data_IF_651430037412
#
_entry.id   IF_651430037412
#
_cell.length_a   1.000
_cell.length_b   1.000
_cell.length_c   1.000
_cell.angle_alpha   90.00
_cell.angle_beta   90.00
_cell.angle_gamma   90.00
#
_symmetry.space_group_name_H-M   'P 1'
#
loop_
_entity.id
_entity.type
_entity.pdbx_description
1 polymer ?
#
# COMPACT_ATOMS: atom_id res chain seq x y z
N UNK A 1 -5.44 -6.12 16.82
CA UNK A 1 -6.91 -6.98 17.23
C UNK A 1 -6.52 -7.98 17.89
N UNK A 2 -7.31 -8.29 18.51
CA UNK A 2 -7.50 -9.36 19.62
C UNK A 2 -8.44 -10.37 19.30
N UNK A 3 -8.01 -11.82 18.82
CA UNK A 3 -8.85 -13.03 18.66
C UNK A 3 -8.67 -13.98 19.38
N UNK A 4 -10.48 -14.52 19.28
CA UNK A 4 -10.33 -15.92 20.49
C UNK A 4 -10.46 -16.50 20.14
N UNK A 5 -10.05 -18.28 20.44
CA UNK A 5 -9.98 -19.41 20.07
C UNK A 5 -11.87 -19.85 20.93
N UNK A 6 -13.00 -20.08 20.60
CA UNK A 6 -13.84 -20.47 20.93
C UNK A 6 -14.23 -21.73 20.33
N UNK A 7 -14.78 -22.86 21.39
CA UNK A 7 -15.54 -24.35 20.38
C UNK A 7 -17.18 -23.53 20.35
N UNK A 8 -17.94 -24.11 19.01
CA UNK A 8 -19.25 -24.16 19.20
C UNK A 8 -19.80 -25.23 18.37
N UNK A 9 -21.13 -24.95 18.73
CA UNK A 9 -21.69 -26.54 17.76
C UNK A 9 -22.64 -26.70 16.52
N UNK A 10 -22.18 -27.71 15.80
CA UNK A 10 -21.93 -27.34 14.43
C UNK A 10 -23.06 -28.46 14.02
N UNK A 11 -23.59 -28.36 13.34
CA UNK A 11 -25.06 -29.42 12.52
C UNK A 11 -24.31 -30.76 12.16
N UNK A 12 -22.79 -30.50 11.66
CA UNK A 12 -22.31 -31.67 11.43
C UNK A 12 -21.15 -31.86 12.11
N UNK A 13 -20.92 -33.43 12.41
CA UNK A 13 -20.10 -33.86 12.69
C UNK A 13 -18.57 -33.71 12.44
N UNK A 14 -18.05 -33.11 13.14
CA UNK A 14 -15.98 -32.97 13.08
C UNK A 14 -15.23 -33.59 14.32
N UNK A 15 -14.07 -34.47 13.44
CA UNK A 15 -13.31 -35.05 14.50
C UNK A 15 -12.65 -33.69 15.20
N UNK A 16 -12.38 -34.08 16.29
CA UNK A 16 -12.31 -33.02 16.81
C UNK A 16 -10.79 -33.55 17.99
N UNK A 17 -9.73 -32.84 18.12
CA UNK A 17 -8.31 -33.37 19.17
C UNK A 17 -8.63 -33.29 20.55
N UNK A 18 -8.98 -34.58 21.29
CA UNK A 18 -9.47 -34.59 22.72
C UNK A 18 -8.15 -34.37 23.55
N UNK A 19 -6.54 -34.71 22.81
CA UNK A 19 -5.31 -34.49 23.40
C UNK A 19 -4.92 -33.62 22.93
N UNK A 20 -3.69 -32.53 23.91
CA UNK A 20 -2.44 -31.64 23.27
C UNK A 20 -1.89 -31.97 21.94
N UNK A 21 -1.94 -31.48 20.77
CA UNK A 21 -1.37 -31.78 19.33
C UNK A 21 -0.02 -31.20 19.43
N UNK A 22 0.64 -30.60 20.44
CA UNK A 22 1.81 -29.94 20.58
C UNK A 22 2.54 -30.78 21.39
N UNK A 23 4.14 -31.37 21.23
CA UNK A 23 4.59 -32.18 21.44
C UNK A 23 6.39 -31.45 22.05
N UNK A 24 6.26 -31.02 22.96
CA UNK A 24 7.73 -30.63 23.86
C UNK A 24 7.18 -29.38 24.54
N UNK A 25 8.62 -28.27 24.78
CA UNK A 25 8.71 -27.14 24.64
C UNK A 25 9.10 -26.36 23.79
N UNK A 26 8.26 -25.70 22.86
CA UNK A 26 8.84 -25.08 21.51
C UNK A 26 8.76 -26.19 20.18
N UNK A 27 7.91 -26.96 20.11
CA UNK A 27 8.53 -28.09 18.75
C UNK A 27 8.77 -27.09 17.37
N UNK A 28 9.33 -26.89 16.71
CA UNK A 28 9.32 -26.41 15.44
C UNK A 28 9.76 -27.06 14.37
N UNK A 29 9.40 -27.19 13.36
CA UNK A 29 9.34 -27.41 11.98
C UNK A 29 10.67 -27.17 11.57
N UNK A 30 11.23 -27.26 10.36
CA UNK A 30 12.25 -26.84 9.50
C UNK A 30 12.50 -25.10 9.24
N UNK A 31 11.23 -25.00 9.30
CA UNK A 31 10.81 -23.22 8.97
C UNK A 31 10.75 -22.64 10.31
N UNK A 32 10.67 -22.96 11.40
CA UNK A 32 10.39 -22.09 12.70
C UNK A 32 9.48 -22.03 12.98
N UNK A 33 8.39 -22.80 12.50
CA UNK A 33 6.85 -22.60 13.25
C UNK A 33 6.38 -24.01 13.72
N UNK A 34 5.64 -23.96 14.87
CA UNK A 34 4.90 -24.65 15.76
C UNK A 34 4.14 -25.77 15.08
N UNK A 35 5.37 -26.97 15.45
CA UNK A 35 5.02 -28.46 14.90
C UNK A 35 3.73 -28.94 15.93
N UNK A 36 3.03 -29.37 14.57
CA UNK A 36 1.93 -30.17 15.32
C UNK A 36 1.72 -31.46 14.94
N UNK A 37 1.03 -32.71 15.85
CA UNK A 37 1.03 -34.00 15.36
C UNK A 37 -0.44 -34.30 14.69
N UNK A 38 -0.63 -35.11 13.87
CA UNK A 38 -1.57 -35.50 13.06
C UNK A 38 -2.99 -35.33 14.12
N UNK A 39 -4.65 -35.53 13.39
CA UNK A 39 -5.30 -36.23 14.06
C UNK A 39 -5.42 -37.26 13.30
N UNK A 40 -6.12 -38.33 14.72
CA UNK A 40 -5.56 -39.68 14.60
C UNK A 40 -6.95 -39.76 15.51
N UNK A 41 -7.65 -41.74 15.36
CA UNK A 41 -8.18 -42.13 16.08
C UNK A 41 -8.39 -42.62 17.42
N UNK A 42 -6.49 -42.56 17.80
CA UNK A 42 -6.24 -42.55 19.34
C UNK A 42 -6.25 -41.44 19.95
N UNK A 43 -6.12 -39.32 19.36
CA UNK A 43 -6.26 -38.41 19.98
C UNK A 43 -7.09 -37.62 19.50
N UNK A 44 -8.38 -38.20 19.40
CA UNK A 44 -9.73 -37.25 18.93
C UNK A 44 -11.14 -38.16 18.99
N UNK A 45 -11.63 -37.82 18.74
CA UNK A 45 -13.46 -37.91 19.09
C UNK A 45 -14.22 -36.81 17.62
N UNK A 46 -15.54 -37.81 17.41
CA UNK A 46 -16.53 -37.05 16.49
C UNK A 46 -17.38 -36.71 17.68
N UNK A 47 -17.19 -34.73 17.10
CA UNK A 47 -18.69 -34.23 18.09
C UNK A 47 -18.66 -33.81 17.46
N UNK A 48 -20.30 -32.64 17.49
CA UNK A 48 -20.87 -31.94 16.71
C UNK A 48 -20.66 -30.10 16.98
N UNK A 49 -19.39 -30.16 17.40
CA UNK A 49 -18.73 -28.87 17.21
C UNK A 49 -17.51 -28.62 16.27
N UNK A 50 -16.73 -27.53 16.20
CA UNK A 50 -15.80 -27.36 15.27
C UNK A 50 -15.33 -25.77 16.63
N UNK A 51 -13.77 -25.97 15.83
CA UNK A 51 -13.18 -24.68 16.12
C UNK A 51 -13.35 -23.50 15.69
N UNK A 52 -13.55 -22.52 16.52
CA UNK A 52 -13.58 -20.98 15.86
C UNK A 52 -12.80 -20.21 16.24
N UNK A 53 -11.96 -19.70 14.96
CA UNK A 53 -11.38 -18.47 15.28
C UNK A 53 -12.60 -16.67 15.73
N UNK A 54 -12.79 -16.45 16.39
CA UNK A 54 -13.60 -15.18 16.56
C UNK A 54 -12.96 -14.17 17.06
N UNK A 55 -13.65 -12.77 16.25
CA UNK A 55 -13.92 -11.89 16.35
C UNK A 55 -14.37 -10.97 16.83
N UNK A 56 -13.78 -9.81 18.31
CA UNK A 56 -14.58 -9.17 18.75
C UNK A 56 -15.47 -8.58 18.61
N UNK A 57 -14.94 -7.81 17.16
CA UNK A 57 -16.45 -7.00 16.57
C UNK A 57 -16.58 -7.83 15.05
N UNK A 58 -16.83 -7.55 14.04
CA UNK A 58 -17.47 -7.88 13.03
C UNK A 58 -16.15 -7.12 11.85
N UNK A 59 -15.31 -7.85 11.06
CA UNK A 59 -13.94 -7.86 10.17
C UNK A 59 -14.53 -7.62 8.78
N UNK A 60 -14.50 -5.96 8.75
CA UNK A 60 -14.50 -6.20 6.89
C UNK A 60 -13.18 -6.69 6.29
N UNK A 61 -13.66 -7.90 5.17
CA UNK A 61 -13.33 -8.65 4.44
C UNK A 61 -13.37 -8.19 3.32
N UNK A 62 -12.90 -8.52 2.27
CA UNK A 62 -12.82 -9.14 0.89
C UNK A 62 -13.26 -9.68 0.09
N UNK A 63 -14.15 -10.11 -1.21
CA UNK A 63 -14.73 -11.15 -1.43
C UNK A 63 -13.15 -12.35 -1.80
N UNK A 64 -12.40 -11.67 -2.32
CA UNK A 64 -10.97 -12.60 -2.79
C UNK A 64 -10.41 -12.79 -1.18
N UNK A 65 -10.48 -12.10 0.00
CA UNK A 65 -10.25 -12.95 0.73
C UNK A 65 -10.90 -13.99 1.38
N UNK A 66 -12.60 -13.80 0.92
CA UNK A 66 -13.12 -15.25 1.47
C UNK A 66 -13.02 -16.72 0.74
N UNK A 67 -13.04 -16.22 -0.55
CA UNK A 67 -12.86 -17.07 -1.70
C UNK A 67 -11.52 -18.11 -1.50
N UNK A 68 -10.32 -16.60 -1.14
CA UNK A 68 -8.84 -17.78 -0.75
C UNK A 68 -9.17 -18.77 0.46
N UNK A 69 -9.33 -17.87 1.45
CA UNK A 69 -10.16 -18.42 3.00
C UNK A 69 -10.56 -19.94 2.78
N UNK A 70 -11.68 -19.92 2.10
CA UNK A 70 -12.07 -21.29 1.68
C UNK A 70 -11.65 -22.60 0.94
N UNK A 71 -10.46 -22.09 -0.05
CA UNK A 71 -10.09 -22.69 -0.70
C UNK A 71 -8.64 -23.17 0.19
N UNK A 72 -8.18 -22.69 1.39
CA UNK A 72 -7.28 -22.96 1.98
C UNK A 72 -7.67 -23.77 3.37
N UNK A 73 -8.65 -23.42 3.77
CA UNK A 73 -9.41 -24.30 4.52
C UNK A 73 -10.38 -25.77 4.62
N UNK A 74 -10.88 -25.74 3.52
CA UNK A 74 -12.01 -26.97 2.61
C UNK A 74 -13.34 -26.24 3.80
N UNK A 75 -13.48 -25.40 4.34
CA UNK A 75 -14.61 -25.10 5.09
C UNK A 75 -15.65 -23.85 4.62
N UNK A 76 -16.73 -24.31 4.71
CA UNK A 76 -17.90 -23.02 4.38
C UNK A 76 -17.68 -22.16 5.41
N UNK A 77 -17.88 -20.90 4.76
CA UNK A 77 -17.57 -19.72 5.90
C UNK A 77 -18.66 -18.82 6.49
N UNK A 78 -19.36 -19.29 5.95
CA UNK A 78 -21.13 -18.84 5.93
C UNK A 78 -21.94 -20.01 5.68
N UNK A 79 -23.74 -20.18 6.45
CA UNK A 79 -23.94 -21.12 6.34
C UNK A 79 -24.91 -20.62 5.21
N UNK A 80 -25.53 -19.69 5.04
CA UNK A 80 -25.92 -18.94 3.78
C UNK A 80 -25.37 -17.90 3.44
N UNK A 81 -25.33 -17.48 1.69
CA UNK A 81 -24.88 -16.91 0.73
C UNK A 81 -24.63 -15.21 1.76
N UNK A 82 -23.49 -14.76 1.85
CA UNK A 82 -23.54 -13.44 2.57
C UNK A 82 -23.92 -12.67 1.54
N UNK A 83 -24.65 -11.34 1.95
CA UNK A 83 -24.54 -10.29 1.28
C UNK A 83 -23.51 -9.57 0.86
N UNK A 84 -23.12 -9.07 -0.39
CA UNK A 84 -22.13 -8.08 -0.46
C UNK A 84 -21.85 -6.70 -0.77
N UNK A 85 -21.56 -5.80 -0.31
CA UNK A 85 -21.26 -4.53 -0.97
C UNK A 85 -19.98 -3.99 -0.90
N UNK A 86 -19.59 -2.59 -1.11
CA UNK A 86 -18.87 -1.60 -1.39
C UNK A 86 -17.56 -2.11 0.15
N UNK A 87 -16.68 -2.62 -0.51
CA UNK A 87 -15.49 -2.78 0.50
C UNK A 87 -14.75 -1.80 1.39
N UNK A 88 -14.86 -0.28 0.66
CA UNK A 88 -14.44 0.89 1.42
C UNK A 88 -15.86 1.32 2.41
N UNK A 89 -17.32 0.97 1.92
CA UNK A 89 -18.04 1.23 3.18
C UNK A 89 -18.21 0.19 3.93
N UNK A 90 -17.48 -0.54 3.98
CA UNK A 90 -17.77 -1.34 5.24
C UNK A 90 -16.74 -1.11 5.98
N UNK A 91 -15.06 -0.65 5.87
CA UNK A 91 -14.43 -0.61 6.19
C UNK A 91 -14.45 1.17 6.91
N UNK A 92 -15.12 1.81 6.08
CA UNK A 92 -15.87 3.28 6.81
C UNK A 92 -16.29 3.26 7.89
N UNK A 93 -17.90 1.97 7.69
CA UNK A 93 -18.52 1.86 9.12
C UNK A 93 -18.17 1.16 9.96
N UNK A 94 -16.96 0.48 9.97
CA UNK A 94 -16.21 -0.30 11.12
C UNK A 94 -15.50 1.03 11.67
N UNK A 95 -14.82 1.58 10.93
CA UNK A 95 -14.22 2.98 11.54
C UNK A 95 -14.65 3.54 12.34
N UNK A 96 -16.05 3.78 11.56
CA UNK A 96 -16.45 5.08 12.37
C UNK A 96 -17.54 4.23 13.85
N UNK A 97 -17.50 2.89 13.73
CA UNK A 97 -17.98 2.52 15.04
C UNK A 97 -17.15 2.17 16.42
N UNK A 98 -15.79 2.88 16.24
CA UNK A 98 -14.53 2.68 16.81
C UNK A 98 -14.89 4.08 18.29
N UNK A 99 -15.27 5.15 17.49
CA UNK A 99 -15.10 5.95 18.11
C UNK A 99 -16.71 6.29 18.90
N UNK A 100 -16.77 5.80 20.29
CA UNK A 100 -17.85 5.73 21.32
C UNK A 100 -18.46 7.48 21.52
N UNK A 101 -19.19 7.88 21.09
CA UNK A 101 -20.39 8.61 21.46
C UNK A 101 -22.03 9.15 21.14
N UNK A 102 -22.96 9.17 21.55
CA UNK A 102 -23.37 9.94 21.77
C UNK A 102 -24.62 10.63 20.62
N UNK A 103 -24.19 11.43 19.81
CA UNK A 103 -25.11 11.70 18.36
C UNK A 103 -24.64 11.55 17.36
N UNK A 104 -25.95 10.99 16.87
CA UNK A 104 -26.15 10.31 15.66
C UNK A 104 -26.52 11.61 14.55
N UNK A 105 -25.24 12.25 14.27
CA UNK A 105 -24.92 13.30 13.24
C UNK A 105 -25.06 11.95 11.83
N UNK A 106 -26.16 12.31 11.10
CA UNK A 106 -25.99 11.48 9.89
C UNK A 106 -25.37 11.43 9.16
N UNK A 107 -25.13 9.83 9.22
CA UNK A 107 -23.58 9.32 8.45
C UNK A 107 -23.93 10.07 6.89
N UNK A 108 -23.50 11.14 6.59
CA UNK A 108 -23.29 11.63 5.28
C UNK A 108 -23.05 10.35 4.59
N UNK A 109 -23.34 10.22 3.53
CA UNK A 109 -23.25 8.82 2.46
C UNK A 109 -22.58 9.76 1.70
N UNK A 110 -21.88 10.85 1.63
CA UNK A 110 -20.52 11.25 1.42
C UNK A 110 -19.06 10.74 1.94
N UNK A 111 -18.70 9.99 0.61
CA UNK A 111 -17.31 9.27 1.10
C UNK A 111 -16.39 9.94 1.53
N UNK A 112 -16.80 11.59 1.77
CA UNK A 112 -15.48 12.38 1.98
C UNK A 112 -14.97 12.57 3.50
N UNK A 113 -14.04 12.56 4.08
CA UNK A 113 -13.55 12.59 4.79
C UNK A 113 -12.17 13.39 5.16
N UNK A 114 -12.21 14.45 6.43
CA UNK A 114 -11.51 15.49 6.61
C UNK A 114 -10.65 14.89 7.37
N UNK A 115 -9.27 15.75 7.49
CA UNK A 115 -7.93 15.30 8.14
C UNK A 115 -7.45 16.46 8.52
N UNK A 116 -7.26 16.96 9.12
CA UNK A 116 -6.22 18.51 9.82
C UNK A 116 -5.13 17.53 10.22
N UNK A 117 -4.09 18.28 9.92
CA UNK A 117 -2.44 17.48 10.12
C UNK A 117 -1.34 19.04 10.25
N UNK A 118 -0.65 18.65 10.61
CA UNK A 118 0.36 20.03 10.97
C UNK A 118 0.51 20.59 9.92
N UNK A 119 -0.17 22.05 9.85
CA UNK A 119 0.91 23.09 8.69
C UNK A 119 -0.52 22.17 7.22
N UNK A 120 -1.16 21.21 7.12
CA UNK A 120 -1.74 20.97 6.22
C UNK A 120 -3.35 20.57 6.26
N UNK A 121 -4.42 20.56 5.70
CA UNK A 121 -5.79 20.23 5.95
C UNK A 121 -6.10 19.45 4.61
N UNK A 122 -6.59 18.34 4.71
CA UNK A 122 -6.59 17.22 3.85
C UNK A 122 -8.48 17.05 4.09
N UNK A 123 -8.43 16.48 2.14
CA UNK A 123 -10.17 16.16 2.21
C UNK A 123 -9.62 14.85 0.94
N UNK A 124 -9.91 13.71 1.53
CA UNK A 124 -10.21 12.44 1.08
C UNK A 124 -11.47 12.00 0.47
N UNK A 125 -11.72 11.44 -0.56
CA UNK A 125 -12.77 11.02 -1.72
C UNK A 125 -12.41 9.58 -1.43
N UNK A 126 -13.23 8.71 -0.64
CA UNK A 126 -13.03 7.24 -1.07
C UNK A 126 -14.13 6.81 -2.01
N UNK A 127 -13.09 6.86 -3.38
CA UNK A 127 -14.41 6.04 -4.30
C UNK A 127 -15.01 4.34 -4.13
N UNK A 128 -16.17 4.32 -3.33
CA UNK A 128 -16.50 2.94 -3.40
C UNK A 128 -16.99 2.36 -4.29
N UNK A 129 -17.13 3.19 -5.53
CA UNK A 129 -18.06 2.45 -6.92
C UNK A 129 -16.84 2.63 -8.25
N UNK A 130 -15.55 2.75 -7.59
CA UNK A 130 -14.54 2.59 -8.67
C UNK A 130 -14.97 0.83 -9.33
N UNK A 131 -14.66 1.11 -10.80
CA UNK A 131 -14.55 -0.12 -11.58
C UNK A 131 -13.67 -0.63 -11.19
N UNK A 132 -13.13 -2.24 -11.01
CA UNK A 132 -12.25 -2.70 -11.31
C UNK A 132 -11.98 -3.20 -12.37
N UNK A 133 -11.18 -3.95 -13.07
CA UNK A 133 -11.13 -4.45 -14.52
C UNK A 133 -12.06 -5.17 -14.95
N UNK A 134 -12.93 -6.18 -13.86
CA UNK A 134 -13.63 -7.18 -14.42
C UNK A 134 -15.25 -6.30 -14.50
N UNK A 135 -15.36 -4.55 -14.48
CA UNK A 135 -16.29 -3.70 -14.21
C UNK A 135 -17.05 -3.70 -13.14
N UNK A 136 -16.85 -4.60 -11.80
CA UNK A 136 -17.78 -4.22 -10.67
C UNK A 136 -16.64 -3.66 -9.49
N UNK A 137 -17.44 -2.97 -8.69
CA UNK A 137 -16.81 -2.46 -7.76
C UNK A 137 -15.70 -3.11 -6.90
N UNK A 138 -15.20 -3.12 -5.72
CA UNK A 138 -14.65 -3.85 -4.87
C UNK A 138 -15.49 -4.27 -3.57
N UNK A 139 -15.94 -5.58 -3.95
CA UNK A 139 -16.82 -5.95 -3.61
C UNK A 139 -16.12 -6.68 -1.59
N UNK A 140 -17.02 -6.33 -0.81
CA UNK A 140 -16.77 -6.85 0.57
C UNK A 140 -17.71 -7.45 1.44
N UNK A 141 -17.61 -8.11 2.64
CA UNK A 141 -18.59 -8.60 3.77
C UNK A 141 -18.21 -8.24 5.42
N UNK A 142 -19.02 -8.46 6.09
CA UNK A 142 -18.36 -8.80 7.36
C UNK A 142 -18.06 -9.87 7.89
N UNK A 143 -17.39 -10.49 8.57
CA UNK A 143 -16.44 -11.90 9.41
C UNK A 143 -16.10 -11.75 10.98
N UNK A 144 -17.29 -12.64 11.28
CA UNK A 144 -17.29 -12.57 13.25
C UNK A 144 -16.58 -13.56 13.40
N UNK A 145 -16.43 -14.40 12.66
CA UNK A 145 -15.30 -16.20 13.11
C UNK A 145 -15.40 -17.10 11.85
N UNK A 146 -13.68 -17.77 12.24
CA UNK A 146 -13.50 -18.28 11.07
C UNK A 146 -13.00 -19.52 11.61
N UNK A 147 -13.41 -20.43 10.87
CA UNK A 147 -13.76 -22.42 11.54
C UNK A 147 -12.61 -23.05 10.92
N UNK A 148 -11.95 -23.60 11.91
CA UNK A 148 -10.85 -24.95 12.05
C UNK A 148 -10.83 -26.09 12.77
N UNK A 149 -9.94 -26.75 11.83
CA UNK A 149 -10.27 -28.61 12.41
C UNK A 149 -8.74 -28.79 12.93
N UNK A 150 -7.92 -28.37 12.38
CA UNK A 150 -6.48 -28.36 12.97
C UNK A 150 -5.45 -26.94 13.64
N UNK A 151 -4.96 -27.27 14.43
CA UNK A 151 -3.94 -26.07 15.51
C UNK A 151 -2.93 -25.24 14.55
N UNK A 152 -2.61 -26.57 13.21
CA UNK A 152 -1.69 -25.87 12.25
C UNK A 152 -2.70 -25.15 11.37
N UNK A 153 -3.64 -24.91 11.03
CA UNK A 153 -4.21 -23.91 9.94
C UNK A 153 -4.25 -22.16 10.56
N UNK A 154 -4.03 -22.24 11.87
CA UNK A 154 -4.25 -21.20 12.93
C UNK A 154 -3.48 -20.02 11.75
N UNK A 155 -1.90 -20.58 11.73
CA UNK A 155 -0.79 -19.69 11.20
C UNK A 155 -1.36 -18.71 9.96
N UNK A 156 -1.55 -19.65 8.97
CA UNK A 156 -1.86 -19.31 7.84
C UNK A 156 -3.16 -18.14 8.08
N UNK A 157 -4.41 -19.07 8.67
CA UNK A 157 -5.74 -18.29 8.56
C UNK A 157 -5.05 -16.21 9.04
N UNK A 158 -4.17 -16.72 10.53
CA UNK A 158 -3.87 -15.41 10.62
C UNK A 158 -2.85 -14.58 9.91
N UNK A 159 -2.45 -15.09 9.38
CA UNK A 159 -1.31 -13.98 7.89
C UNK A 159 -2.10 -13.58 7.34
N UNK A 160 -3.23 -14.35 6.60
CA UNK A 160 -4.24 -13.35 5.41
C UNK A 160 -5.25 -12.29 6.69
N UNK A 161 -5.54 -12.56 7.29
CA UNK A 161 -6.03 -11.87 8.34
C UNK A 161 -5.45 -10.34 8.53
N UNK A 162 -4.07 -10.72 8.81
CA UNK A 162 -3.20 -10.20 9.16
C UNK A 162 -2.82 -9.01 8.01
N UNK A 163 -3.10 -9.26 6.60
CA UNK A 163 -2.78 -8.75 5.38
C UNK A 163 -4.05 -8.03 5.29
N UNK A 164 -5.32 -9.00 5.18
CA UNK A 164 -6.69 -7.63 5.08
C UNK A 164 -6.58 -6.70 6.11
N UNK A 165 -6.05 -6.93 6.96
CA UNK A 165 -6.25 -6.05 8.28
C UNK A 165 -5.54 -4.64 7.93
N UNK A 166 -4.31 -4.85 7.00
CA UNK A 166 -3.43 -3.81 6.93
C UNK A 166 -3.56 -3.35 5.26
N UNK A 167 -4.69 -3.45 4.57
CA UNK A 167 -5.42 -3.11 3.57
C UNK A 167 -6.13 -1.94 4.15
N UNK A 168 -7.34 -2.82 5.51
CA UNK A 168 -8.39 -2.04 6.01
C UNK A 168 -8.07 -1.06 7.01
N UNK A 169 -6.49 -0.82 7.77
CA UNK A 169 -5.80 -0.12 8.59
C UNK A 169 -5.56 1.42 7.59
N UNK A 170 -4.70 1.03 6.26
CA UNK A 170 -4.77 2.19 5.09
C UNK A 170 -5.63 2.91 5.16
N UNK A 171 -6.44 2.14 4.45
CA UNK A 171 -7.58 3.02 3.89
C UNK A 171 -8.66 3.61 4.79
N UNK A 172 -9.23 2.56 5.97
CA UNK A 172 -9.81 3.11 7.44
C UNK A 172 -8.99 5.14 7.76
N UNK A 173 -7.57 4.71 7.90
CA UNK A 173 -7.02 6.22 8.39
C UNK A 173 -7.47 7.13 7.82
N UNK A 174 -7.93 7.29 6.56
CA UNK A 174 -8.45 8.07 5.93
C UNK A 174 -10.01 8.66 6.51
N UNK A 175 -10.33 8.23 7.19
CA UNK A 175 -12.00 8.01 7.99
C UNK A 175 -11.76 8.50 9.48
N UNK A 176 -12.37 10.12 9.50
CA UNK A 176 -12.23 10.35 10.93
C UNK A 176 -13.82 11.52 11.21
N UNK A 177 -13.95 11.52 11.92
CA UNK A 177 -15.12 12.75 12.76
C UNK A 177 -14.37 14.18 12.21
N UNK A 178 -13.16 14.53 11.50
CA UNK A 178 -12.88 15.81 11.41
C UNK A 178 -13.99 16.65 11.02
N UNK A 179 -14.78 17.59 11.78
CA UNK A 179 -15.89 18.43 11.05
C UNK A 179 -14.48 19.86 10.22
N UNK A 180 -14.65 20.12 9.17
CA UNK A 180 -13.71 20.87 8.35
C UNK A 180 -14.70 22.08 8.25
N UNK A 181 -14.64 23.33 7.49
CA UNK A 181 -16.05 23.92 6.45
C UNK A 181 -15.56 23.70 5.15
N UNK A 182 -16.13 23.12 4.78
CA UNK A 182 -15.83 22.38 2.77
C UNK A 182 -14.94 23.30 1.78
N UNK A 183 -15.40 24.55 2.62
CA UNK A 183 -15.25 26.19 1.46
C UNK A 183 -13.85 26.55 2.04
N UNK A 184 -13.11 26.48 3.11
CA UNK A 184 -11.70 26.70 3.57
C UNK A 184 -10.86 26.76 2.47
N UNK A 185 -10.46 27.63 1.96
CA UNK A 185 -9.20 27.89 0.92
C UNK A 185 -8.00 27.28 1.52
N UNK A 186 -7.50 26.46 0.84
CA UNK A 186 -6.23 25.42 0.91
C UNK A 186 -6.38 24.35 1.57
N UNK A 187 -7.23 23.35 1.50
CA UNK A 187 -8.02 22.14 2.09
C UNK A 187 -7.65 21.19 0.58
N UNK A 188 -6.30 20.40 0.81
CA UNK A 188 -5.99 19.53 -0.47
C UNK A 188 -6.79 18.70 -0.56
N UNK A 189 -7.11 17.99 -1.94
CA UNK A 189 -8.14 17.00 -1.95
C UNK A 189 -7.23 15.81 -2.72
N UNK A 190 -7.95 14.66 -2.10
CA UNK A 190 -6.82 13.66 -2.76
C UNK A 190 -8.36 12.16 -2.76
N UNK A 191 -8.16 11.62 -4.22
CA UNK A 191 -9.11 10.79 -4.39
C UNK A 191 -8.35 9.50 -3.88
N UNK A 192 -8.94 8.45 -3.34
CA UNK A 192 -9.13 6.93 -2.96
C UNK A 192 -9.39 5.86 -4.20
N UNK A 193 -9.03 5.14 -4.68
CA UNK A 193 -9.89 4.07 -5.36
C UNK A 193 -8.98 2.86 -5.44
N UNK A 194 -9.59 1.52 -5.17
CA UNK A 194 -9.56 0.73 -5.73
C UNK A 194 -8.59 0.17 -6.79
N UNK A 195 -7.82 -0.67 -6.85
CA UNK A 195 -7.52 -1.64 -8.19
C UNK A 195 -6.88 -2.63 -8.03
N UNK A 196 -7.35 -3.18 -6.96
CA UNK A 196 -7.55 -4.84 -6.55
C UNK A 196 -7.77 -4.99 -5.80
N UNK A 197 -8.11 -6.50 -5.04
CA UNK A 197 -8.30 -6.28 -3.13
C UNK A 197 -7.36 -6.68 -2.79
N UNK A 198 -5.92 -6.15 -3.19
CA UNK A 198 -4.52 -5.41 -2.31
C UNK A 198 -4.21 -4.30 -2.26
N UNK A 199 -4.32 -3.59 -3.97
CA UNK A 199 -3.86 -2.73 -4.76
C UNK A 199 -4.94 -1.39 -4.67
N UNK A 200 -4.54 -0.41 -4.15
CA UNK A 200 -5.09 0.86 -4.06
C UNK A 200 -4.28 2.22 -5.20
N UNK A 201 -4.76 3.03 -5.53
CA UNK A 201 -4.36 4.71 -5.98
C UNK A 201 -4.83 5.69 -4.65
N UNK A 202 -3.94 6.67 -4.69
CA UNK A 202 -4.12 7.90 -4.24
C UNK A 202 -3.78 8.96 -5.28
N UNK A 203 -4.91 10.15 -5.62
CA UNK A 203 -4.75 10.62 -6.70
C UNK A 203 -4.82 11.90 -6.30
N UNK A 204 -4.09 12.88 -6.32
CA UNK A 204 -3.56 14.26 -5.95
C UNK A 204 -3.20 15.06 -7.15
N UNK A 205 -3.12 16.44 -6.63
CA UNK A 205 -2.21 17.51 -7.65
C UNK A 205 -1.31 17.62 -7.29
N UNK A 206 -0.75 17.63 -8.05
CA UNK A 206 0.73 18.02 -7.83
C UNK A 206 1.09 19.08 -7.31
N UNK A 207 2.70 19.08 -5.89
CA UNK A 207 2.64 20.18 -5.26
C UNK A 207 2.99 21.73 -6.16
N UNK A 208 3.32 22.07 -7.11
CA UNK A 208 4.00 22.67 -7.83
C UNK A 208 3.33 23.80 -9.06
N UNK A 209 2.50 22.55 -9.54
CA UNK A 209 1.61 22.54 -11.00
C UNK A 209 0.41 22.51 -10.92
N UNK A 210 -0.72 22.11 -11.79
CA UNK A 210 -1.60 21.83 -12.09
C UNK A 210 -2.16 20.62 -12.36
N UNK A 211 -0.87 20.15 -12.68
CA UNK A 211 -0.58 18.27 -13.14
C UNK A 211 -1.76 17.12 -11.79
N UNK A 212 -2.14 15.95 -12.44
CA UNK A 212 -2.36 15.00 -11.35
C UNK A 212 -1.20 14.51 -11.32
N UNK A 213 -1.16 13.67 -9.83
CA UNK A 213 -0.32 12.99 -9.55
C UNK A 213 -0.70 11.75 -8.78
N UNK A 214 -0.32 10.62 -9.42
CA UNK A 214 -0.88 9.30 -8.76
C UNK A 214 0.04 8.54 -7.72
N UNK A 215 -0.08 8.30 -6.47
CA UNK A 215 0.48 7.25 -6.03
C UNK A 215 -0.19 5.43 -5.69
N UNK A 216 0.30 4.92 -6.56
CA UNK A 216 -0.47 2.95 -6.71
C UNK A 216 0.58 2.78 -4.82
N UNK A 217 -0.15 2.08 -3.86
CA UNK A 217 -0.18 1.38 -3.12
C UNK A 217 -0.32 -0.17 -2.80
N UNK A 218 0.55 -0.97 -2.86
CA UNK A 218 0.25 -2.35 -2.92
C UNK A 218 0.66 -3.18 -1.83
N UNK A 219 -0.25 -3.65 -1.06
CA UNK A 219 -0.04 -4.07 0.67
C UNK A 219 -0.09 -5.58 0.06
N UNK A 220 1.60 -5.84 0.27
CA UNK A 220 1.79 -7.36 -0.02
C UNK A 220 1.88 -8.18 1.18
N UNK A 221 2.36 -7.89 2.52
CA UNK A 221 2.25 -8.34 3.93
C UNK A 221 1.42 -7.53 5.20
N UNK A 222 1.49 -7.51 5.86
CA UNK A 222 0.79 -6.58 7.22
C UNK A 222 2.03 -5.74 7.22
N UNK A 223 3.16 -6.02 6.90
CA UNK A 223 4.52 -5.38 7.39
C UNK A 223 5.29 -4.54 6.19
N UNK A 224 5.12 -4.89 4.96
CA UNK A 224 5.53 -5.16 3.57
C UNK A 224 4.46 -3.70 2.69
N UNK A 225 4.50 -2.86 2.44
CA UNK A 225 3.69 -2.23 1.60
C UNK A 225 4.51 -1.50 0.15
N UNK A 226 4.41 -1.51 -1.19
CA UNK A 226 5.21 -1.18 -2.27
C UNK A 226 4.10 -0.20 -2.67
N UNK A 227 5.37 0.54 -3.25
CA UNK A 227 4.59 1.74 -3.59
C UNK A 227 5.26 2.57 -4.93
N UNK A 228 4.24 3.23 -5.73
CA UNK A 228 5.04 3.38 -7.28
C UNK A 228 4.42 5.20 -7.53
N UNK A 229 5.07 5.82 -7.50
CA UNK A 229 4.90 7.35 -7.54
C UNK A 229 4.78 7.64 -8.95
N UNK A 230 3.48 7.93 -10.27
CA UNK A 230 3.31 8.18 -11.05
C UNK A 230 2.99 9.92 -11.19
N UNK A 231 3.97 9.96 -12.06
CA UNK A 231 3.54 11.98 -12.76
C UNK A 231 3.87 12.35 -13.52
N UNK A 232 3.46 13.14 -14.57
CA UNK A 232 4.26 13.78 -15.87
C UNK A 232 5.26 13.79 -16.19
N UNK A 233 5.59 13.48 -17.22
CA UNK A 233 6.84 12.90 -17.21
C UNK A 233 7.91 14.84 -17.28
N UNK A 234 7.25 15.57 -17.89
CA UNK A 234 7.65 17.31 -17.46
C UNK A 234 7.57 17.42 -16.33
N UNK A 235 7.03 16.85 -14.96
CA UNK A 235 6.55 17.03 -13.86
C UNK A 235 8.14 17.00 -13.07
N UNK A 236 8.26 18.16 -12.19
CA UNK A 236 9.25 18.40 -11.07
C UNK A 236 9.25 16.84 -10.32
N UNK A 237 10.49 16.55 -9.80
CA UNK A 237 10.58 15.78 -8.75
C UNK A 237 9.73 16.23 -7.31
N UNK A 238 8.91 15.32 -6.85
CA UNK A 238 8.39 15.09 -5.92
C UNK A 238 8.95 14.35 -4.64
N UNK A 239 9.22 12.72 -4.75
CA UNK A 239 10.05 12.35 -4.21
C UNK A 239 10.16 10.60 -4.68
N UNK A 240 11.00 9.47 -3.76
CA UNK A 240 11.17 8.78 -4.25
C UNK A 240 10.22 7.13 -4.29
N UNK A 241 9.90 6.19 -4.96
CA UNK A 241 8.77 5.06 -4.75
C UNK A 241 9.34 4.58 -2.57
N UNK A 242 10.70 4.23 -2.76
CA UNK A 242 11.55 4.21 -1.54
C UNK A 242 10.97 4.94 -0.42
N UNK A 243 10.94 6.52 -0.81
CA UNK A 243 11.17 7.48 0.39
C UNK A 243 9.32 6.96 1.34
N UNK A 244 8.22 6.84 0.00
CA UNK A 244 7.10 6.57 0.29
C UNK A 244 6.63 5.32 1.09
N UNK A 245 7.35 4.49 0.53
CA UNK A 245 7.33 2.45 1.32
C UNK A 245 7.15 2.76 2.63
N UNK A 246 8.91 3.95 2.78
CA UNK A 246 9.30 3.82 4.28
C UNK A 246 8.67 4.77 5.36
N UNK A 247 8.33 5.86 4.88
CA UNK A 247 6.49 6.58 5.43
C UNK A 247 5.43 5.81 6.11
N UNK A 248 4.79 4.65 4.69
CA UNK A 248 3.67 4.30 4.43
C UNK A 248 3.79 3.27 5.94
N UNK A 249 5.13 2.29 5.55
CA UNK A 249 4.95 1.23 6.33
C UNK A 249 5.47 1.67 7.90
N UNK A 250 6.19 2.62 8.15
CA UNK A 250 6.40 3.29 9.64
C UNK A 250 4.97 3.82 10.54
N UNK A 251 3.88 4.79 9.14
CA UNK A 251 2.72 5.10 10.17
C UNK A 251 1.69 4.26 9.89
N UNK A 252 1.24 3.28 8.69
CA UNK A 252 0.60 2.86 8.16
C UNK A 252 -1.05 3.78 8.26
N UNK A 253 -0.58 5.28 7.68
CA UNK A 253 -1.59 6.67 6.99
C UNK A 253 -1.81 6.93 6.13
N UNK A 254 -2.62 6.81 4.97
CA UNK A 254 -2.84 7.61 4.20
C UNK A 254 -2.19 8.95 4.72
N UNK A 255 -2.87 9.91 5.45
CA UNK A 255 -3.09 11.37 5.40
C UNK A 255 -1.27 11.47 6.36
N UNK A 256 -0.66 10.27 6.97
CA UNK A 256 0.44 10.92 7.54
C UNK A 256 1.37 10.94 6.18
N UNK A 257 1.51 10.17 4.95
CA UNK A 257 2.03 9.58 4.12
C UNK A 257 1.98 11.09 3.05
N UNK A 258 0.63 11.69 2.71
CA UNK A 258 0.20 12.39 1.75
C UNK A 258 1.18 13.39 2.09
N UNK A 259 1.28 14.05 3.02
CA UNK A 259 1.92 15.19 3.97
C UNK A 259 3.28 14.72 3.97
N UNK A 260 4.16 13.86 4.47
CA UNK A 260 5.26 13.56 4.35
C UNK A 260 5.93 13.96 2.62
N UNK A 261 5.33 13.23 1.39
CA UNK A 261 5.19 13.35 -0.27
C UNK A 261 5.29 15.07 -0.25
N UNK A 262 3.93 15.68 0.22
CA UNK A 262 3.86 17.61 0.02
C UNK A 262 4.96 18.32 0.43
N UNK A 263 5.57 18.06 1.81
CA UNK A 263 6.69 18.64 2.61
C UNK A 263 8.04 18.22 1.88
N UNK A 264 8.30 16.93 1.48
CA UNK A 264 9.51 16.60 0.54
C UNK A 264 9.54 17.15 -1.00
N UNK A 265 8.11 17.41 -1.56
CA UNK A 265 8.38 18.19 -2.56
C UNK A 265 8.89 19.60 -2.26
N UNK A 266 8.07 20.23 -1.49
CA UNK A 266 8.10 21.51 -1.03
C UNK A 266 9.69 21.79 -0.74
N UNK A 267 10.90 21.01 0.09
CA UNK A 267 12.40 21.01 0.61
C UNK A 267 12.88 20.67 -0.90
N UNK A 268 12.58 20.07 -1.87
CA UNK A 268 13.28 19.64 -3.19
C UNK A 268 13.37 20.59 -3.93
N UNK A 269 11.66 21.77 -4.24
CA UNK A 269 12.06 23.12 -4.83
C UNK A 269 12.62 23.72 -4.31
N UNK A 270 12.70 24.37 -2.94
CA UNK A 270 13.81 24.99 -2.10
C UNK A 270 14.45 24.90 -2.08
N UNK A 271 15.44 23.77 -2.91
CA UNK A 271 16.94 23.48 -2.67
C UNK A 271 17.14 23.99 -3.99
N UNK A 272 16.62 23.53 -5.30
CA UNK A 272 16.90 23.26 -6.35
C UNK A 272 17.20 24.60 -7.15
N UNK A 273 16.91 26.14 -6.75
CA UNK A 273 17.21 27.41 -7.01
C UNK A 273 18.31 27.62 -6.45
N UNK A 274 18.72 26.88 -5.16
CA UNK A 274 20.38 26.97 -4.43
C UNK A 274 21.00 25.95 -5.52
N UNK A 275 20.84 24.83 -5.67
CA UNK A 275 21.84 23.74 -6.16
C UNK A 275 22.19 24.36 -7.77
N UNK A 276 21.32 25.09 -9.03
CA UNK A 276 21.51 25.87 -10.19
C UNK A 276 22.24 27.10 -9.72
N UNK A 277 22.37 28.04 -8.66
CA UNK A 277 23.20 28.75 -8.42
C UNK A 277 24.96 28.42 -7.96
N UNK A 278 24.64 27.29 -7.37
CA UNK A 278 25.78 26.88 -6.76
C UNK A 278 27.17 26.08 -8.38
N UNK A 279 25.98 25.36 -9.03
CA UNK A 279 26.64 24.91 -10.28
C UNK A 279 26.89 26.23 -11.30
N UNK A 280 26.43 27.17 -11.27
CA UNK A 280 27.21 28.14 -12.36
C UNK A 280 28.21 28.84 -11.79
N UNK A 281 28.12 29.15 -10.13
CA UNK A 281 29.28 29.43 -9.60
C UNK A 281 30.50 28.71 -9.49
N UNK A 282 30.48 27.24 -9.88
CA UNK A 282 31.69 26.09 -9.76
C UNK A 282 31.41 26.52 -11.59
N UNK A 283 30.83 26.28 -12.34
CA UNK A 283 31.58 26.54 -13.89
C UNK A 283 32.35 27.78 -14.19
N UNK A 284 31.88 29.22 -13.29
CA UNK A 284 32.42 30.10 -13.21
C UNK A 284 33.72 30.00 -12.96
N UNK A 285 34.03 29.32 -11.71
CA UNK A 285 35.10 29.01 -10.91
C UNK A 285 36.15 27.99 -12.12
N UNK A 286 35.71 27.17 -12.57
CA UNK A 286 36.50 26.25 -13.65
C UNK A 286 36.72 27.22 -14.88
N UNK A 287 36.02 27.91 -15.31
CA UNK A 287 36.15 28.70 -16.33
C UNK A 287 37.45 29.90 -16.11
N UNK A 288 37.06 30.65 -14.65
CA UNK A 288 38.77 31.22 -14.04
C UNK A 288 39.27 30.77 -14.32
N UNK A 289 39.63 29.06 -13.66
CA UNK A 289 40.90 28.84 -13.10
C UNK A 289 41.91 28.39 -14.27
N UNK A 290 40.92 27.94 -15.62
CA UNK A 290 41.81 27.37 -16.88
C UNK A 290 42.99 28.48 -17.30
N UNK A 291 44.50 27.92 -17.54
CA UNK A 291 45.59 28.69 -17.95
C UNK A 291 45.68 29.52 -18.83
N UNK A 292 46.10 30.22 -19.21
CA UNK A 292 45.90 31.46 -20.43
C UNK A 292 46.84 30.13 -21.83
N UNK A 293 45.93 30.17 -23.05
CA UNK A 293 46.30 29.31 -23.86
C UNK A 293 47.38 30.28 -24.98
N UNK A 294 49.00 29.83 -23.86
CA UNK A 294 49.86 31.22 -24.83
C UNK A 294 50.43 29.86 -25.71
N UNK A 295 50.50 29.98 -27.17
CA UNK A 295 51.07 29.49 -28.15
C UNK A 295 52.52 30.27 -28.42
N UNK A 296 53.22 29.33 -29.27
CA UNK A 296 54.37 29.76 -30.09
C UNK A 296 54.21 29.56 -31.36
N UNK A 297 54.19 30.79 -31.83
CA UNK A 297 54.59 30.86 -33.77
C UNK A 297 55.58 30.50 -34.12
N UNK A 298 55.82 29.66 -35.05
CA UNK A 298 56.71 29.08 -36.36
C UNK A 298 56.33 29.70 -37.24
N UNK A 299 57.40 30.53 -37.95
CA UNK A 299 57.03 30.95 -39.36
C UNK A 299 57.34 30.00 -40.36
N UNK A 300 57.19 30.03 -41.60
CA UNK A 300 57.68 28.84 -42.80
C UNK A 300 58.03 29.64 -43.97
N UNK A 301 59.30 29.87 -44.28
CA UNK A 301 59.80 30.01 -45.97
C UNK A 301 59.44 28.68 -46.76
N UNK A 302 59.35 29.30 -47.40
CA UNK A 302 59.36 28.48 -49.03
C UNK A 302 59.94 27.14 -48.93
N UNK A 303 59.38 26.25 -49.28
CA UNK A 303 59.78 24.68 -50.09
C UNK A 303 58.82 24.29 -51.24
N UNK A 304 59.03 23.97 -52.79
CA UNK A 304 58.59 23.25 -53.31
C UNK A 304 58.24 21.81 -52.99
N UNK A 305 57.06 21.18 -53.17
CA UNK A 305 56.22 20.08 -53.91
C UNK A 305 57.06 18.64 -53.66
N UNK A 306 56.80 17.49 -54.35
CA UNK A 306 54.98 17.46 -55.00
C UNK A 306 54.82 15.58 -54.37
N UNK A 307 53.84 15.52 -54.47
CA UNK A 307 53.47 13.84 -55.07
C UNK A 307 52.21 13.39 -53.97
N UNK A 308 50.78 12.82 -54.63
CA UNK A 308 50.28 11.41 -54.24
C UNK A 308 49.61 10.54 -53.43
N UNK A 309 48.27 10.73 -53.14
CA UNK A 309 47.65 9.40 -52.38
C UNK A 309 46.45 9.47 -52.12
N UNK A 310 45.86 9.74 -53.39
CA UNK A 310 44.31 9.54 -53.00
C UNK A 310 43.78 8.13 -52.36
N UNK A 311 42.72 7.91 -51.48
CA UNK A 311 42.12 6.32 -51.54
C UNK A 311 40.87 7.01 -49.25
N UNK A 312 40.29 7.23 -49.67
CA UNK A 312 38.98 7.00 -48.73
C UNK A 312 38.56 5.17 -48.34
N UNK A 313 37.96 4.57 -47.75
CA UNK A 313 36.49 4.32 -47.81
C UNK A 313 35.67 4.70 -46.14
N UNK A 314 34.44 4.74 -46.97
CA UNK A 314 33.74 4.93 -46.57
C UNK A 314 33.16 3.33 -45.54
N UNK A 315 32.73 2.74 -44.21
CA UNK A 315 31.53 2.29 -43.59
C UNK A 315 30.44 2.25 -42.85
N UNK A 316 29.07 2.20 -43.12
CA UNK A 316 28.49 3.07 -42.85
C UNK A 316 27.59 1.83 -42.12
N UNK A 317 27.23 1.70 -40.16
CA UNK A 317 26.38 0.74 -39.47
C UNK A 317 25.20 0.23 -40.36
N UNK A 318 24.79 -0.96 -39.75
CA UNK A 318 23.44 -1.15 -40.50
C UNK A 318 22.61 -1.92 -39.31
N UNK A 319 21.36 -1.57 -38.91
CA UNK A 319 20.34 -2.32 -38.50
C UNK A 319 20.70 -2.84 -36.67
#
# INVERSE_FOLDING_TARGET
>A
MNVCVTIEGTLTMNKLPIAPLIMGTHPVDNKGTPSFSSVTSANSVDFPACFFLKFPKPVPVSQAFIQKLQNCTGIPLFDTPPTYVPLYELITQFELSKEEEEDPCPLHHTMHFFAALPGQQHCYFLNKDAPLPDGRSLQGTLLNKIAFHHPSRVPLILNMIRHQVAYNTLIGSCVKRTVLKADSPGILQFEVCPLSDSCFSVSFQHPVNDSLVCVVMDVQDSTHVNCKLYKGLSDALICTDDFIAKVVQRCMSIPVTMRAIRRKAETIQADTPALSLIAETVEDMVKKNLPPASSPGYGMTTGNNPMSGTTTPTSTFPG
#
